data_IF_173392965318
#
_entry.id   IF_173392965318
#
_cell.length_a   1.000
_cell.length_b   1.000
_cell.length_c   1.000
_cell.angle_alpha   90.00
_cell.angle_beta   90.00
_cell.angle_gamma   90.00
#
_symmetry.space_group_name_H-M   'P 1'
#
loop_
_entity.id
_entity.type
_entity.pdbx_description
1 polymer ?
#
# COMPACT_ATOMS: atom_id res chain seq x y z
N UNK A 1 -13.29 -8.29 0.61
CA UNK A 1 -12.82 -6.58 1.70
C UNK A 1 -13.93 -6.83 1.21
N UNK A 2 -14.44 -6.01 2.62
CA UNK A 2 -16.15 -5.52 3.02
C UNK A 2 -15.64 -3.95 3.23
N UNK A 3 -16.35 -3.18 2.17
CA UNK A 3 -16.08 -1.31 1.98
C UNK A 3 -17.25 -0.67 1.40
N UNK A 4 -17.62 0.91 1.77
CA UNK A 4 -18.46 1.22 1.03
C UNK A 4 -18.48 2.94 1.18
N UNK A 5 -19.33 3.49 0.50
CA UNK A 5 -19.47 4.80 0.72
C UNK A 5 -20.76 4.88 2.18
N UNK A 6 -20.49 4.47 3.40
CA UNK A 6 -21.22 3.95 4.54
C UNK A 6 -20.86 4.92 5.73
N UNK A 7 -21.68 4.82 6.73
CA UNK A 7 -20.64 4.94 8.63
C UNK A 7 -20.96 4.00 8.82
N UNK A 8 -19.82 4.11 9.63
CA UNK A 8 -18.97 2.61 10.47
C UNK A 8 -19.57 2.01 11.07
N UNK A 9 -20.98 3.17 11.92
CA UNK A 9 -22.23 2.08 12.72
C UNK A 9 -22.92 1.05 11.68
N UNK A 10 -22.93 1.54 10.06
CA UNK A 10 -23.99 1.15 9.59
C UNK A 10 -23.19 -0.12 8.25
N UNK A 11 -21.84 -0.22 8.75
CA UNK A 11 -21.21 -1.51 8.08
C UNK A 11 -21.66 -2.48 8.42
N UNK A 12 -22.42 -3.12 9.88
CA UNK A 12 -22.75 -4.76 9.79
C UNK A 12 -24.05 -4.75 9.49
N UNK A 13 -25.10 -3.93 9.53
CA UNK A 13 -26.31 -3.75 9.03
C UNK A 13 -26.60 -3.76 7.45
N UNK A 14 -25.64 -3.04 6.21
CA UNK A 14 -25.90 -3.40 5.19
C UNK A 14 -24.95 -4.41 4.87
N UNK A 15 -23.73 -4.86 5.93
CA UNK A 15 -23.60 -6.20 4.95
C UNK A 15 -23.59 -7.21 5.98
N UNK A 16 -24.56 -7.79 5.87
CA UNK A 16 -25.64 -9.06 6.74
C UNK A 16 -24.34 -10.08 6.94
N UNK A 17 -23.57 -10.60 6.13
CA UNK A 17 -22.44 -11.82 6.33
C UNK A 17 -21.69 -10.92 7.43
N UNK A 18 -21.39 -9.87 7.54
CA UNK A 18 -20.62 -9.24 9.23
C UNK A 18 -21.72 -9.69 10.30
N UNK A 19 -22.76 -10.12 10.11
CA UNK A 19 -23.48 -10.04 11.40
C UNK A 19 -23.77 -12.23 11.56
N UNK A 20 -23.22 -12.94 10.57
CA UNK A 20 -23.30 -14.19 10.81
C UNK A 20 -22.07 -14.72 11.56
N UNK A 21 -22.46 -15.80 12.19
CA UNK A 21 -21.46 -16.34 13.18
C UNK A 21 -20.33 -17.47 12.52
N UNK A 22 -20.86 -17.37 11.14
CA UNK A 22 -19.79 -18.63 10.37
C UNK A 22 -18.65 -17.64 9.71
N UNK A 23 -19.25 -16.53 9.65
CA UNK A 23 -18.13 -15.68 9.16
C UNK A 23 -16.76 -15.37 9.91
N UNK A 24 -16.16 -16.16 10.41
CA UNK A 24 -14.65 -16.36 11.34
C UNK A 24 -13.56 -15.33 10.49
N UNK A 25 -12.81 -14.93 11.59
CA UNK A 25 -11.62 -14.91 10.43
C UNK A 25 -10.21 -14.80 11.79
N UNK A 26 -9.24 -15.11 11.58
CA UNK A 26 -7.68 -14.97 12.99
C UNK A 26 -7.44 -13.41 12.73
N UNK A 27 -7.64 -12.51 12.07
CA UNK A 27 -7.46 -11.13 11.60
C UNK A 27 -8.93 -10.47 11.01
N UNK A 28 -8.13 -8.81 11.25
CA UNK A 28 -9.09 -7.80 10.23
C UNK A 28 -8.21 -6.56 10.35
N UNK A 29 -8.46 -6.30 9.13
CA UNK A 29 -8.02 -4.68 8.73
C UNK A 29 -9.14 -4.26 8.57
N UNK A 30 -9.33 -2.79 9.61
CA UNK A 30 -10.92 -1.85 9.04
C UNK A 30 -10.00 -0.61 8.70
N UNK A 31 -10.67 0.04 8.17
CA UNK A 31 -10.09 1.48 8.13
C UNK A 31 -11.63 2.82 7.87
N UNK A 32 -11.65 3.96 8.34
CA UNK A 32 -12.51 4.58 8.35
C UNK A 32 -11.74 6.23 7.44
N UNK A 33 -12.40 6.79 6.31
CA UNK A 33 -11.96 7.52 5.68
C UNK A 33 -12.78 9.05 5.80
N UNK A 34 -11.89 9.87 6.14
CA UNK A 34 -12.21 11.60 6.05
C UNK A 34 -11.72 11.95 4.43
N UNK A 35 -12.52 12.54 3.88
CA UNK A 35 -12.25 13.52 2.32
C UNK A 35 -12.48 14.53 2.70
N UNK A 36 -11.63 15.27 1.91
CA UNK A 36 -11.96 17.15 1.26
C UNK A 36 -12.84 17.14 0.32
N UNK A 37 -13.24 15.87 -0.34
CA UNK A 37 -13.94 15.79 -1.74
C UNK A 37 -15.66 15.17 -1.21
N UNK A 38 -16.65 16.56 -1.65
CA UNK A 38 -17.87 16.02 -1.57
C UNK A 38 -18.59 14.94 -2.20
N UNK A 39 -18.23 15.08 -3.64
CA UNK A 39 -18.54 13.62 -4.47
C UNK A 39 -17.88 12.29 -3.94
N UNK A 40 -18.66 11.30 -3.36
CA UNK A 40 -18.04 9.97 -2.66
C UNK A 40 -17.74 8.91 -3.71
N UNK A 41 -17.26 8.33 -3.41
CA UNK A 41 -16.20 7.20 -4.73
C UNK A 41 -16.34 6.13 -4.10
N UNK A 42 -16.93 4.50 -4.72
CA UNK A 42 -16.73 3.67 -3.92
C UNK A 42 -15.55 3.27 -3.86
N UNK A 43 -14.50 3.15 -5.22
CA UNK A 43 -13.55 2.50 -5.67
C UNK A 43 -12.39 3.64 -4.38
N UNK A 44 -12.74 4.40 -3.92
CA UNK A 44 -11.79 4.83 -3.02
C UNK A 44 -11.82 4.78 -1.47
N UNK A 45 -13.06 3.96 -1.00
CA UNK A 45 -13.33 3.68 0.22
C UNK A 45 -11.77 2.25 0.60
N UNK A 46 -11.42 2.21 1.83
CA UNK A 46 -10.24 1.64 2.50
C UNK A 46 -10.87 0.41 3.12
N UNK A 47 -10.47 -0.44 3.46
CA UNK A 47 -9.10 -1.01 2.92
C UNK A 47 -8.73 -1.45 1.50
N UNK A 48 -7.81 -0.85 1.11
CA UNK A 48 -6.76 -1.73 -0.36
C UNK A 48 -6.84 -3.03 -0.26
N UNK A 49 -6.16 -3.69 -1.36
CA UNK A 49 -5.91 -5.23 -1.31
C UNK A 49 -4.69 -5.66 -0.07
N UNK A 50 -3.62 -4.60 0.10
CA UNK A 50 -2.64 -5.23 1.22
C UNK A 50 -2.84 -4.30 2.46
N UNK A 51 -3.26 -3.16 2.07
CA UNK A 51 -3.04 -2.05 2.85
C UNK A 51 -4.31 -1.07 3.10
N UNK A 52 -4.39 -0.10 4.32
CA UNK A 52 -4.87 1.04 4.46
C UNK A 52 -4.15 1.98 5.04
N UNK A 53 -4.76 3.36 4.97
CA UNK A 53 -3.33 4.51 4.98
C UNK A 53 -4.56 5.64 5.45
N UNK A 54 -3.79 5.84 6.75
CA UNK A 54 -4.18 7.08 7.57
C UNK A 54 -3.16 8.53 7.50
N UNK A 55 -3.52 9.32 6.60
CA UNK A 55 -2.62 10.43 5.89
C UNK A 55 -2.10 10.48 4.28
N UNK A 56 -1.38 11.18 4.06
CA UNK A 56 -0.86 11.72 2.69
C UNK A 56 0.15 11.57 2.23
N UNK A 57 0.45 10.40 0.62
CA UNK A 57 1.90 10.89 0.35
C UNK A 57 1.83 12.03 -0.49
N UNK A 58 2.88 13.00 0.27
CA UNK A 58 3.28 14.21 -0.49
C UNK A 58 4.12 14.22 -1.74
N UNK A 59 5.09 12.93 -1.61
CA UNK A 59 5.60 13.20 -2.82
C UNK A 59 4.71 12.15 -4.16
N UNK A 60 3.66 11.82 -3.94
CA UNK A 60 2.99 11.05 -5.40
C UNK A 60 3.74 11.63 -6.61
N UNK A 61 3.09 12.62 -6.96
CA UNK A 61 3.63 12.70 -8.09
C UNK A 61 4.83 12.34 -8.99
N UNK A 62 5.73 12.54 -8.12
CA UNK A 62 7.10 12.17 -8.63
C UNK A 62 7.60 10.49 -8.28
N UNK A 63 6.68 9.92 -7.44
CA UNK A 63 6.61 8.41 -7.39
C UNK A 63 5.63 7.57 -8.58
N UNK A 64 4.89 8.38 -8.80
CA UNK A 64 3.84 7.82 -10.04
C UNK A 64 4.32 8.42 -11.25
N UNK A 65 5.44 8.95 -11.45
CA UNK A 65 6.08 9.25 -12.96
C UNK A 65 7.47 8.20 -12.66
N UNK A 66 7.99 8.05 -11.97
CA UNK A 66 9.33 6.83 -11.97
C UNK A 66 8.49 5.58 -11.97
N UNK A 67 7.21 4.85 -11.64
CA UNK A 67 6.71 3.70 -11.94
C UNK A 67 6.55 3.78 -13.54
N UNK A 68 5.91 4.88 -13.84
CA UNK A 68 5.98 4.66 -15.53
C UNK A 68 7.05 4.76 -16.15
N UNK A 69 8.15 5.51 -15.70
CA UNK A 69 9.08 4.95 -16.49
C UNK A 69 9.94 3.57 -16.04
N UNK A 70 9.65 3.13 -15.27
CA UNK A 70 10.07 1.62 -14.86
C UNK A 70 9.37 0.49 -15.75
N UNK A 71 7.92 1.06 -16.06
CA UNK A 71 7.04 -0.10 -17.17
C UNK A 71 8.06 -0.35 -18.41
N UNK A 72 9.20 1.07 -18.74
CA UNK A 72 9.27 0.46 -20.34
C UNK A 72 10.47 -0.43 -20.15
N UNK A 73 10.99 -0.70 -18.96
CA UNK A 73 12.28 -1.80 -18.78
C UNK A 73 11.95 -2.69 -17.99
N UNK A 74 11.03 -2.82 -17.50
CA UNK A 74 10.06 -3.86 -17.27
C UNK A 74 10.60 -5.20 -16.94
N UNK A 75 10.26 -6.14 -16.95
CA UNK A 75 10.57 -7.43 -17.43
C UNK A 75 10.33 -8.45 -16.28
N UNK A 76 9.69 -9.83 -16.59
CA UNK A 76 9.27 -10.96 -15.74
C UNK A 76 9.96 -12.14 -16.22
N UNK A 77 10.16 -12.99 -15.44
CA UNK A 77 10.21 -14.62 -16.13
C UNK A 77 9.13 -15.17 -16.13
N UNK A 78 8.56 -14.68 -15.26
CA UNK A 78 6.72 -15.41 -14.50
C UNK A 78 5.82 -15.04 -15.49
N UNK A 79 5.50 -13.47 -16.52
CA UNK A 79 4.67 -12.94 -16.90
C UNK A 79 5.10 -12.85 -18.48
N UNK A 80 6.32 -12.75 -18.87
CA UNK A 80 7.27 -13.08 -19.81
C UNK A 80 6.92 -11.87 -20.84
N UNK A 81 6.47 -11.98 -21.78
CA UNK A 81 5.52 -11.03 -23.16
C UNK A 81 4.24 -10.35 -22.65
N UNK A 82 3.91 -10.86 -21.76
CA UNK A 82 2.52 -10.26 -21.40
C UNK A 82 2.45 -9.33 -19.94
N UNK A 83 3.91 -9.18 -19.79
CA UNK A 83 3.89 -8.61 -18.73
C UNK A 83 3.28 -6.82 -18.85
N UNK A 84 3.16 -6.42 -20.38
CA UNK A 84 2.80 -5.54 -20.60
C UNK A 84 1.23 -4.72 -20.34
N UNK A 85 0.36 -6.33 -20.36
CA UNK A 85 -0.40 -6.20 -20.04
C UNK A 85 -1.24 -5.60 -18.13
N UNK A 86 0.13 -5.83 -17.99
CA UNK A 86 -0.14 -5.18 -16.27
C UNK A 86 -0.34 -3.44 -16.74
N UNK A 87 -0.02 -3.25 -17.49
CA UNK A 87 0.20 -1.78 -17.48
C UNK A 87 -1.28 -1.10 -17.83
N UNK A 88 -1.15 0.34 -17.14
CA UNK A 88 -0.11 0.72 -16.73
C UNK A 88 -0.36 0.61 -14.97
N UNK A 89 0.84 0.19 -14.19
CA UNK A 89 0.44 -0.24 -12.96
C UNK A 89 -0.43 0.49 -11.81
N UNK A 90 -0.09 1.87 -12.15
CA UNK A 90 -0.83 2.75 -11.38
C UNK A 90 -2.02 3.13 -12.44
N UNK A 91 -3.22 2.89 -11.94
CA UNK A 91 -4.53 3.28 -12.79
C UNK A 91 -4.60 4.85 -12.63
N UNK A 92 -4.67 5.50 -13.70
CA UNK A 92 -5.21 7.31 -13.66
C UNK A 92 -6.21 7.18 -12.65
N UNK A 93 -6.89 8.83 -12.28
CA UNK A 93 -7.46 9.00 -11.25
C UNK A 93 -7.75 8.32 -10.15
N UNK A 94 -6.95 7.79 -9.21
CA UNK A 94 -7.36 7.40 -8.15
C UNK A 94 -6.26 8.08 -6.91
N UNK A 95 -6.81 7.82 -5.78
CA UNK A 95 -6.06 8.33 -4.38
C UNK A 95 -4.54 8.15 -4.43
N UNK A 96 -3.88 8.82 -3.40
CA UNK A 96 -2.68 8.29 -2.92
C UNK A 96 -2.33 7.39 -2.64
N UNK A 97 -3.58 6.60 -1.78
CA UNK A 97 -3.21 5.45 -1.19
C UNK A 97 -3.96 3.71 -1.89
N UNK A 98 -4.29 4.78 -2.98
CA UNK A 98 -4.53 3.37 -4.13
C UNK A 98 -3.50 2.99 -4.88
N UNK A 99 -2.68 4.20 -5.30
CA UNK A 99 -1.64 4.25 -6.10
C UNK A 99 -0.59 3.39 -5.32
N UNK A 100 -0.44 3.75 -3.66
CA UNK A 100 0.97 2.68 -3.24
C UNK A 100 0.32 1.28 -3.21
N UNK A 101 -0.87 1.05 -2.72
CA UNK A 101 -1.56 -0.05 -2.99
C UNK A 101 -1.42 -1.08 -4.09
N UNK A 102 -1.50 -0.25 -5.71
CA UNK A 102 -1.11 -1.17 -6.82
C UNK A 102 0.67 -1.01 -6.36
N UNK A 103 0.99 -0.41 -6.40
CA UNK A 103 2.85 -1.05 -6.14
C UNK A 103 3.02 -1.81 -5.01
N UNK A 104 2.57 -1.93 -4.33
CA UNK A 104 2.45 -3.36 -3.22
C UNK A 104 2.03 -4.41 -3.72
N UNK A 105 0.91 -4.59 -4.51
CA UNK A 105 -0.05 -5.31 -5.03
C UNK A 105 1.53 -5.96 -6.42
N UNK A 106 1.94 -5.31 -7.47
CA UNK A 106 2.99 -5.55 -7.74
C UNK A 106 4.21 -6.15 -7.15
N UNK A 107 4.44 -5.82 -6.28
CA UNK A 107 6.08 -5.59 -5.50
C UNK A 107 5.47 -7.02 -4.78
N UNK A 108 4.26 -7.97 -4.30
CA UNK A 108 4.13 -8.84 -3.97
C UNK A 108 3.84 -10.25 -5.33
N UNK A 109 4.07 -10.03 -6.05
CA UNK A 109 4.65 -10.68 -7.19
C UNK A 109 6.04 -11.04 -7.36
N UNK A 110 6.39 -10.94 -6.67
CA UNK A 110 8.22 -10.56 -6.81
C UNK A 110 8.40 -11.51 -5.16
N UNK A 111 9.68 -12.20 -5.17
CA UNK A 111 9.82 -13.02 -4.17
C UNK A 111 10.42 -12.45 -2.59
N UNK A 112 9.48 -10.72 -2.56
CA UNK A 112 9.86 -10.24 -1.45
C UNK A 112 8.66 -10.28 -0.84
N UNK A 113 8.72 -10.54 0.84
CA UNK A 113 7.92 -10.23 1.57
C UNK A 113 7.13 -8.83 1.68
N UNK A 114 5.53 -8.93 2.21
CA UNK A 114 5.16 -7.57 2.30
C UNK A 114 5.51 -6.88 3.33
N UNK A 115 6.42 -7.19 4.56
CA UNK A 115 7.19 -6.36 5.45
C UNK A 115 7.83 -5.79 4.88
N UNK A 116 9.01 -6.51 3.98
CA UNK A 116 10.03 -5.93 3.05
C UNK A 116 9.53 -4.67 2.09
N UNK A 117 8.25 -5.41 1.48
CA UNK A 117 7.91 -4.62 0.58
C UNK A 117 7.55 -3.02 1.35
N UNK A 118 7.23 -2.99 2.23
CA UNK A 118 6.22 -1.97 3.26
C UNK A 118 7.85 -1.28 3.68
N UNK A 119 8.77 -1.70 4.26
CA UNK A 119 10.01 -1.34 4.68
C UNK A 119 10.88 -0.36 3.21
N UNK A 120 10.74 -1.36 1.86
CA UNK A 120 10.98 -0.49 0.77
C UNK A 120 10.87 0.95 0.55
N UNK A 121 9.01 1.15 0.50
CA UNK A 121 8.12 1.53 0.12
C UNK A 121 8.09 2.95 0.93
N UNK A 122 8.35 3.02 2.56
CA UNK A 122 8.22 3.61 3.48
C UNK A 122 9.35 3.60 4.31
N UNK A 123 10.77 3.73 4.00
CA UNK A 123 11.46 3.82 4.50
C UNK A 123 11.61 4.48 6.25
N UNK A 124 12.14 4.27 7.28
CA UNK A 124 12.67 4.80 8.31
C UNK A 124 13.52 5.47 8.28
N UNK A 125 13.62 6.85 9.33
CA UNK A 125 14.86 8.16 8.82
C UNK A 125 16.67 7.19 9.46
N UNK A 126 16.59 6.60 8.21
CA UNK A 126 17.71 5.52 8.76
C UNK A 126 19.43 6.12 8.44
N UNK A 127 19.78 7.22 7.81
CA UNK A 127 20.80 7.78 7.66
C UNK A 127 21.56 8.13 8.48
N UNK A 128 21.60 9.04 9.03
CA UNK A 128 21.63 9.37 11.00
C UNK A 128 20.93 8.66 11.99
N UNK A 129 20.68 7.58 11.99
CA UNK A 129 19.93 6.58 13.29
C UNK A 129 21.57 6.59 13.84
N UNK A 130 21.44 6.79 14.91
CA UNK A 130 22.63 6.43 15.88
C UNK A 130 22.55 5.15 16.29
N UNK A 131 21.86 4.68 16.55
CA UNK A 131 21.71 3.17 17.01
C UNK A 131 20.74 1.72 16.12
N UNK A 132 21.21 2.06 15.03
CA UNK A 132 20.10 1.29 14.09
C UNK A 132 21.52 0.39 13.82
N UNK A 133 21.55 -1.04 13.58
CA UNK A 133 21.95 -1.71 13.20
C UNK A 133 22.76 -1.81 11.56
N UNK A 134 24.12 -1.95 11.25
CA UNK A 134 24.78 -1.82 9.97
C UNK A 134 23.65 -2.81 8.92
N UNK A 135 23.17 -3.69 9.43
CA UNK A 135 22.55 -4.64 8.34
C UNK A 135 21.38 -3.76 8.10
N UNK A 136 20.77 -3.08 8.82
CA UNK A 136 19.57 -2.53 8.61
C UNK A 136 19.40 -1.15 7.84
N UNK A 137 20.76 -0.68 7.83
CA UNK A 137 21.24 0.73 7.30
C UNK A 137 21.46 -0.18 5.98
N UNK A 138 22.24 -0.72 5.59
CA UNK A 138 22.44 -1.83 4.04
C UNK A 138 21.69 -2.26 3.69
N UNK A 139 20.37 -2.69 4.41
CA UNK A 139 19.02 -2.63 3.76
C UNK A 139 18.55 -1.47 3.01
N UNK A 140 18.66 -0.76 3.96
CA UNK A 140 18.05 0.54 3.57
C UNK A 140 18.53 1.15 2.34
N UNK A 141 19.76 0.94 2.31
CA UNK A 141 20.85 1.48 1.24
C UNK A 141 20.46 1.46 0.11
N UNK A 142 20.53 -0.29 0.26
CA UNK A 142 20.41 -1.11 -1.16
C UNK A 142 18.70 -0.37 -1.47
N UNK A 143 18.17 -0.91 -0.81
CA UNK A 143 16.61 -0.37 -1.09
C UNK A 143 16.29 0.88 -1.94
N UNK A 144 16.80 1.83 -1.20
CA UNK A 144 17.00 3.36 -1.79
C UNK A 144 17.30 3.49 -3.30
N UNK A 145 18.30 2.84 -3.64
CA UNK A 145 18.66 2.82 -5.20
C UNK A 145 17.56 2.22 -5.74
N UNK A 146 16.61 1.12 -5.91
CA UNK A 146 15.41 0.39 -6.13
C UNK A 146 14.16 1.33 -6.22
N UNK A 147 13.80 1.99 -5.05
CA UNK A 147 12.60 2.26 -5.04
C UNK A 147 13.01 3.91 -4.10
N UNK A 148 12.36 5.07 -4.68
CA UNK A 148 12.26 6.16 -3.81
C UNK A 148 11.20 6.24 -2.73
N UNK A 149 11.58 6.92 -1.57
CA UNK A 149 10.60 6.60 -0.35
C UNK A 149 8.90 6.96 -0.70
N UNK A 150 7.96 6.32 -0.84
CA UNK A 150 6.40 7.53 -0.93
C UNK A 150 6.44 7.76 0.67
N UNK A 151 7.05 9.24 0.69
CA UNK A 151 7.01 10.13 1.32
C UNK A 151 5.77 10.98 1.75
N UNK A 152 5.36 11.25 2.79
CA UNK A 152 4.33 11.99 3.42
C UNK A 152 3.94 11.57 4.88
N UNK A 153 2.92 12.14 5.81
CA UNK A 153 2.36 11.88 6.97
C UNK A 153 1.58 10.65 6.87
N UNK A 154 1.94 9.54 7.48
CA UNK A 154 1.28 8.29 7.08
C UNK A 154 1.34 7.43 8.43
N UNK A 155 0.41 6.91 8.65
CA UNK A 155 0.15 5.40 9.20
C UNK A 155 -0.52 4.53 8.41
N UNK A 156 0.33 3.75 7.99
CA UNK A 156 0.24 2.12 7.09
C UNK A 156 0.04 1.18 7.77
N UNK A 157 -1.37 0.51 8.49
CA UNK A 157 -1.44 -0.64 8.43
C UNK A 157 -1.52 -1.47 6.77
N UNK A 158 -1.08 -3.29 7.52
CA UNK A 158 -0.70 -3.79 6.02
C UNK A 158 -0.90 -5.26 6.53
N UNK A 159 -1.51 -6.19 5.55
CA UNK A 159 -1.77 -7.57 5.65
C UNK A 159 -1.64 -8.30 4.41
N UNK A 160 -1.36 -9.34 4.26
CA UNK A 160 -0.84 -10.57 2.95
C UNK A 160 -2.21 -11.13 3.48
N UNK A 161 -2.67 -12.13 4.72
CA UNK A 161 -3.27 -12.63 5.29
C UNK A 161 -1.96 -13.57 6.30
N UNK A 162 -1.03 -13.43 5.83
CA UNK A 162 0.21 -14.56 6.78
C UNK A 162 0.63 -13.18 7.48
N UNK A 163 1.02 -12.23 7.26
CA UNK A 163 1.75 -11.41 8.00
C UNK A 163 0.34 -10.22 8.55
N UNK A 164 0.60 -8.93 9.57
CA UNK A 164 -0.01 -8.51 9.96
C UNK A 164 0.94 -7.06 10.47
N UNK A 165 0.93 -5.48 9.99
CA UNK A 165 1.76 -4.74 10.32
C UNK A 165 1.48 -3.24 9.92
N UNK A 166 1.67 -2.77 11.02
CA UNK A 166 1.77 -1.09 10.43
C UNK A 166 2.84 -0.36 10.36
N UNK A 167 2.76 0.34 9.74
CA UNK A 167 4.26 1.41 9.71
C UNK A 167 3.74 3.10 10.16
N UNK A 168 4.84 4.00 10.66
CA UNK A 168 4.81 5.18 10.39
C UNK A 168 5.81 5.60 9.10
N UNK A 169 4.89 6.24 9.03
CA UNK A 169 6.36 7.77 8.19
C UNK A 169 7.69 7.57 8.90
N UNK A 170 8.28 8.09 7.66
CA UNK A 170 9.76 8.61 8.49
C UNK A 170 10.11 9.86 9.58
N UNK A 171 9.01 10.57 10.25
CA UNK A 171 8.89 11.68 11.31
C UNK A 171 8.60 11.47 12.36
#
# INVERSE_FOLDING_TARGET
IYKGIIMPEDIGPYYTDLQQEDLVTRLALVHQRFSTNTMPTWELAQPFRFMCQNGEINTLRGNVSRMRVREEIMRSDVFGPQIDKLFPIILPGKSDSASMDMVVELLTHTDRSLPEIMMMMIPEAWEKHATMSEDKKAFYEYNGCIMEPWDGPASVPFTDGDYIGALLDRN
#
